data_IF_922636951098
#
_entry.id   IF_922636951098
#
_cell.length_a   1.000
_cell.length_b   1.000
_cell.length_c   1.000
_cell.angle_alpha   90.00
_cell.angle_beta   90.00
_cell.angle_gamma   90.00
#
_symmetry.space_group_name_H-M   'P 1'
#
loop_
_entity.id
_entity.type
_entity.pdbx_description
1 polymer ?
#
# COMPACT_ATOMS: atom_id res chain seq x y z
N UNK A 1 3.26 12.35 19.71
CA UNK A 1 3.54 12.55 18.18
C UNK A 1 2.69 14.25 18.45
N UNK A 2 3.28 15.22 17.53
CA UNK A 2 3.58 16.20 16.70
C UNK A 2 1.90 16.99 16.09
N UNK A 3 1.55 16.61 15.46
CA UNK A 3 0.62 16.45 14.83
C UNK A 3 -0.78 15.58 14.75
N UNK A 4 -1.99 15.72 15.11
CA UNK A 4 -2.92 14.74 15.46
C UNK A 4 -3.92 14.85 14.05
N UNK A 5 -5.16 14.25 14.00
CA UNK A 5 -5.96 14.04 13.19
C UNK A 5 -7.26 15.56 13.32
N UNK A 6 -7.48 15.39 14.44
CA UNK A 6 -8.00 16.48 14.64
C UNK A 6 -7.44 18.27 14.83
N UNK A 7 -5.99 18.25 14.54
CA UNK A 7 -5.14 19.09 14.44
C UNK A 7 -4.98 19.63 12.71
N UNK A 8 -5.12 18.57 12.41
CA UNK A 8 -5.54 19.05 11.14
C UNK A 8 -6.77 19.49 10.47
N UNK A 9 -8.09 18.89 11.22
CA UNK A 9 -9.71 19.13 11.01
C UNK A 9 -9.41 20.67 11.10
N UNK A 10 -8.80 21.28 12.35
CA UNK A 10 -8.84 22.63 12.93
C UNK A 10 -7.98 23.36 12.30
N UNK A 11 -7.14 22.94 10.99
CA UNK A 11 -5.98 23.81 10.64
C UNK A 11 -6.61 24.60 9.36
N UNK A 12 -6.32 26.21 9.80
CA UNK A 12 -6.99 27.08 8.87
C UNK A 12 -5.40 27.42 8.00
N UNK A 13 -5.57 27.77 6.64
CA UNK A 13 -4.60 28.20 5.63
C UNK A 13 -4.69 29.89 5.30
N UNK A 14 -3.87 31.01 5.36
CA UNK A 14 -4.14 32.08 5.23
C UNK A 14 -3.82 31.88 3.85
N UNK A 15 -5.03 32.88 3.03
CA UNK A 15 -5.39 32.58 1.43
C UNK A 15 -4.03 33.98 1.48
N UNK A 16 -3.21 33.77 0.50
CA UNK A 16 -2.36 34.70 -0.04
C UNK A 16 -2.30 34.65 -1.74
N UNK A 17 -2.77 35.96 -2.65
CA UNK A 17 -1.99 35.85 -3.95
C UNK A 17 -2.98 34.73 -4.72
N UNK A 18 -1.81 33.86 -5.65
CA UNK A 18 -2.09 32.99 -6.44
C UNK A 18 -1.80 32.03 -5.63
N UNK A 19 -2.24 31.10 -4.44
CA UNK A 19 -2.02 29.72 -3.76
C UNK A 19 -2.56 28.49 -4.13
N UNK A 20 -2.62 27.88 -3.69
CA UNK A 20 -3.12 26.04 -4.22
C UNK A 20 -5.08 26.54 -4.10
N UNK A 21 -5.93 25.83 -4.93
CA UNK A 21 -7.15 25.40 -4.65
C UNK A 21 -7.01 25.35 -3.47
N UNK A 22 -7.95 26.12 -2.42
CA UNK A 22 -8.71 25.56 -1.03
C UNK A 22 -9.41 24.04 -1.35
N UNK A 23 -10.26 23.77 -2.63
CA UNK A 23 -10.72 22.54 -2.67
C UNK A 23 -9.82 21.50 -2.66
N UNK A 24 -8.95 21.30 -3.55
CA UNK A 24 -7.80 20.43 -3.86
C UNK A 24 -6.99 19.97 -2.49
N UNK A 25 -6.47 21.15 -1.73
CA UNK A 25 -6.16 21.33 -0.46
C UNK A 25 -7.14 20.23 0.71
N UNK A 26 -8.39 20.51 0.65
CA UNK A 26 -9.31 20.35 1.74
C UNK A 26 -8.79 18.56 1.50
N UNK A 27 -9.64 18.28 -0.29
CA UNK A 27 -9.70 16.80 -0.18
C UNK A 27 -8.05 16.14 0.22
N UNK A 28 -7.11 16.63 -0.24
CA UNK A 28 -5.78 15.77 -0.25
C UNK A 28 -5.80 16.23 1.53
N UNK A 29 -6.56 16.99 2.32
CA UNK A 29 -6.45 16.75 4.04
C UNK A 29 -7.23 15.65 4.45
N UNK A 30 -8.38 15.32 3.97
CA UNK A 30 -9.24 14.04 4.35
C UNK A 30 -8.32 13.10 3.85
N UNK A 31 -7.91 13.11 2.72
CA UNK A 31 -7.18 11.35 2.33
C UNK A 31 -5.81 11.33 3.64
N UNK A 32 -5.00 12.45 3.98
CA UNK A 32 -4.41 12.28 5.27
C UNK A 32 -4.91 11.85 6.73
N UNK A 33 -5.79 12.58 6.92
CA UNK A 33 -6.60 12.27 8.08
C UNK A 33 -6.82 10.38 8.15
N UNK A 34 -7.60 9.80 6.62
CA UNK A 34 -7.89 8.95 6.75
C UNK A 34 -6.99 7.64 6.62
N UNK A 35 -5.54 8.34 6.62
CA UNK A 35 -4.44 7.63 5.92
C UNK A 35 -3.61 7.43 7.64
N UNK A 36 -3.94 8.42 8.15
CA UNK A 36 -3.28 8.79 9.93
C UNK A 36 -4.21 7.84 10.86
N UNK A 37 -5.11 7.85 10.41
CA UNK A 37 -6.06 6.68 11.60
C UNK A 37 -6.11 5.43 10.87
N UNK A 38 -6.14 5.09 9.93
CA UNK A 38 -5.60 3.60 9.90
C UNK A 38 -4.16 3.20 9.76
N UNK A 39 -3.35 3.78 9.59
CA UNK A 39 -1.87 3.92 11.01
C UNK A 39 -2.04 3.19 11.70
N UNK A 40 -2.69 4.33 12.68
CA UNK A 40 -2.83 4.70 14.10
C UNK A 40 -3.60 2.92 14.21
N UNK A 41 -4.54 2.47 13.90
CA UNK A 41 -5.07 1.56 14.07
C UNK A 41 -4.30 0.36 13.83
N UNK A 42 -3.36 0.49 12.83
CA UNK A 42 -2.11 -0.55 12.84
C UNK A 42 -1.31 -0.91 13.79
N UNK A 43 -0.52 0.52 14.35
CA UNK A 43 0.24 0.54 15.24
C UNK A 43 -0.43 0.16 16.92
N UNK A 44 -1.51 0.11 16.67
CA UNK A 44 -2.80 -0.10 18.40
C UNK A 44 -2.88 -1.64 17.74
N UNK A 45 -2.89 -2.20 16.48
CA UNK A 45 -2.86 -3.95 16.49
C UNK A 45 -1.57 -4.44 16.24
N UNK A 46 -0.94 -3.77 16.09
CA UNK A 46 0.96 -4.15 16.29
C UNK A 46 1.18 -4.65 17.80
N UNK A 47 1.07 -3.57 18.19
CA UNK A 47 1.04 -3.72 19.70
C UNK A 47 0.35 -4.66 20.47
N UNK A 48 -1.15 -4.55 20.43
CA UNK A 48 -1.52 -5.69 20.73
C UNK A 48 -1.61 -6.94 20.56
N UNK A 49 -1.09 -7.50 19.35
CA UNK A 49 -0.20 -8.40 18.70
C UNK A 49 1.16 -8.99 19.55
N UNK A 50 1.76 -7.51 19.76
CA UNK A 50 3.08 -8.05 20.44
C UNK A 50 2.71 -8.44 21.87
N UNK A 51 1.71 -8.14 22.65
CA UNK A 51 1.50 -8.08 24.12
C UNK A 51 0.68 -9.30 24.17
N UNK A 52 0.26 -10.13 23.07
CA UNK A 52 -0.14 -11.33 22.96
C UNK A 52 0.96 -11.80 23.14
N UNK A 53 1.73 -11.97 22.09
CA UNK A 53 2.57 -12.58 21.50
C UNK A 53 3.56 -12.92 23.15
N UNK A 54 4.27 -11.34 23.65
CA UNK A 54 4.94 -11.63 24.94
C UNK A 54 4.00 -12.38 26.10
N UNK A 55 2.71 -12.53 26.41
CA UNK A 55 2.00 -13.07 27.53
C UNK A 55 2.12 -14.35 27.13
N UNK A 56 2.07 -14.83 25.62
CA UNK A 56 2.09 -16.21 25.55
C UNK A 56 3.37 -17.25 25.77
N UNK A 57 4.62 -15.98 24.96
CA UNK A 57 6.06 -16.06 25.42
C UNK A 57 6.27 -16.62 27.28
N UNK A 58 5.79 -15.37 27.81
CA UNK A 58 5.73 -15.21 29.47
C UNK A 58 5.00 -16.62 30.24
N UNK A 59 3.97 -17.00 29.39
CA UNK A 59 2.86 -18.01 29.68
C UNK A 59 3.92 -19.53 29.88
N UNK A 60 4.51 -19.46 28.36
CA UNK A 60 5.68 -20.77 28.07
C UNK A 60 6.77 -20.66 29.09
N UNK A 61 7.38 -19.42 29.24
CA UNK A 61 8.47 -19.67 30.15
C UNK A 61 7.99 -19.69 31.84
N UNK A 62 6.83 -19.25 32.57
CA UNK A 62 6.12 -19.60 33.81
C UNK A 62 5.78 -21.33 33.68
N UNK A 63 5.35 -21.62 32.61
CA UNK A 63 5.50 -23.02 32.71
C UNK A 63 6.82 -24.01 33.07
N UNK A 64 7.89 -23.37 32.17
CA UNK A 64 9.02 -23.98 32.84
C UNK A 64 9.50 -22.66 34.03
N UNK A 65 9.33 -23.35 35.33
CA UNK A 65 9.92 -23.09 36.48
C UNK A 65 11.01 -22.73 36.67
N UNK A 66 12.11 -21.79 36.99
CA UNK A 66 13.60 -22.17 37.42
C UNK A 66 13.41 -23.11 39.05
N UNK A 67 13.70 -24.34 38.71
CA UNK A 67 13.70 -24.57 40.17
C UNK A 67 14.90 -23.74 40.82
N UNK A 68 15.03 -22.79 41.77
CA UNK A 68 15.58 -22.14 42.71
C UNK A 68 16.47 -23.11 43.63
N UNK A 69 17.71 -22.74 43.71
CA UNK A 69 18.30 -23.66 44.56
C UNK A 69 18.48 -23.86 46.22
N UNK A 70 17.48 -24.89 46.36
CA UNK A 70 17.34 -24.90 48.03
C UNK A 70 18.06 -25.95 48.55
N UNK A 71 18.76 -25.85 49.67
CA UNK A 71 20.17 -26.14 49.89
C UNK A 71 19.81 -27.67 50.32
N UNK A 72 20.71 -28.78 49.65
CA UNK A 72 20.71 -30.21 49.97
C UNK A 72 20.38 -30.29 51.21
N UNK A 73 19.19 -30.94 51.64
CA UNK A 73 19.17 -31.89 52.73
C UNK A 73 18.05 -32.81 52.84
N UNK A 74 18.82 -34.26 52.85
CA UNK A 74 18.10 -35.36 52.49
C UNK A 74 16.94 -35.56 52.20
N UNK A 75 17.06 -35.91 50.84
CA UNK A 75 15.68 -37.06 50.41
C UNK A 75 16.88 -38.19 49.95
N UNK A 76 16.44 -39.32 50.47
CA UNK A 76 16.67 -40.68 49.98
C UNK A 76 16.42 -40.98 48.58
N UNK A 77 17.80 -41.81 47.65
CA UNK A 77 17.43 -42.16 46.53
C UNK A 77 16.74 -43.57 46.41
N UNK A 78 15.54 -43.50 45.75
CA UNK A 78 15.02 -44.24 45.25
C UNK A 78 13.98 -43.74 44.29
N UNK A 79 13.45 -44.55 43.45
CA UNK A 79 14.19 -44.91 41.95
C UNK A 79 14.13 -44.24 40.93
N UNK A 80 15.26 -43.59 40.45
CA UNK A 80 15.27 -43.00 38.38
C UNK A 80 14.95 -43.91 37.64
N UNK A 81 14.28 -44.28 37.43
CA UNK A 81 13.64 -45.31 36.48
C UNK A 81 12.33 -44.41 35.56
N UNK A 82 11.45 -44.18 36.31
CA UNK A 82 10.29 -43.30 35.69
C UNK A 82 10.27 -42.08 35.25
N UNK A 83 11.32 -41.05 35.88
CA UNK A 83 12.12 -39.44 35.49
C UNK A 83 12.88 -39.55 33.95
N UNK A 84 13.59 -40.77 33.55
CA UNK A 84 13.98 -40.59 32.51
C UNK A 84 13.12 -41.04 31.35
N UNK A 85 12.15 -41.96 31.61
CA UNK A 85 11.42 -41.97 30.26
C UNK A 85 10.33 -40.73 29.83
N UNK A 86 10.03 -40.09 30.97
CA UNK A 86 9.25 -38.87 31.34
C UNK A 86 10.50 -37.61 30.92
N UNK A 87 11.94 -37.45 30.95
CA UNK A 87 12.63 -36.15 30.01
C UNK A 87 12.55 -36.56 29.29
N UNK A 88 12.89 -37.94 28.48
CA UNK A 88 13.02 -38.38 27.29
C UNK A 88 12.10 -37.73 26.15
N UNK A 89 10.65 -38.31 26.51
CA UNK A 89 9.13 -38.17 26.28
C UNK A 89 9.07 -36.05 26.00
N UNK A 90 9.28 -35.66 26.97
CA UNK A 90 9.06 -34.50 27.20
C UNK A 90 10.50 -34.07 25.58
N UNK A 91 11.47 -34.38 25.95
CA UNK A 91 12.68 -33.62 24.81
C UNK A 91 12.02 -33.78 23.45
N UNK A 92 11.40 -35.43 23.24
CA UNK A 92 10.88 -35.76 22.17
C UNK A 92 9.67 -34.59 21.67
N UNK A 93 9.42 -34.82 22.51
CA UNK A 93 7.67 -33.88 22.37
C UNK A 93 8.06 -32.23 21.72
N UNK A 94 8.87 -31.64 22.94
CA UNK A 94 9.51 -30.62 22.54
C UNK A 94 10.53 -30.35 21.04
N UNK A 95 11.10 -31.54 20.94
CA UNK A 95 11.66 -31.37 19.42
C UNK A 95 10.44 -31.56 18.18
N UNK A 96 9.39 -32.27 18.26
CA UNK A 96 8.52 -32.16 17.03
C UNK A 96 8.12 -31.02 17.49
N UNK A 97 7.64 -30.47 18.36
CA UNK A 97 6.91 -29.02 18.35
C UNK A 97 7.50 -28.19 17.65
N UNK A 98 8.96 -28.15 17.96
CA UNK A 98 10.00 -27.05 17.03
C UNK A 98 10.37 -27.82 15.91
N UNK A 99 9.93 -28.70 15.01
CA UNK A 99 10.18 -28.66 13.81
C UNK A 99 8.41 -28.71 13.14
N UNK A 100 7.76 -29.21 13.90
CA UNK A 100 6.31 -28.51 13.42
C UNK A 100 6.07 -26.82 13.19
N UNK A 101 6.89 -26.12 14.44
CA UNK A 101 6.94 -24.74 14.38
C UNK A 101 7.61 -24.07 12.96
N UNK A 102 8.68 -24.99 12.56
CA UNK A 102 9.52 -24.84 11.59
C UNK A 102 8.79 -25.01 10.35
N UNK A 103 7.99 -26.31 10.37
CA UNK A 103 7.52 -26.59 8.73
C UNK A 103 5.87 -25.75 8.47
N UNK A 104 5.84 -24.96 9.91
CA UNK A 104 4.72 -24.33 9.70
C UNK A 104 4.68 -22.89 9.38
N UNK A 105 6.30 -22.46 9.88
CA UNK A 105 6.68 -21.27 9.40
C UNK A 105 7.08 -20.58 7.61
N UNK A 106 7.21 -21.87 7.54
CA UNK A 106 8.08 -22.29 5.94
C UNK A 106 6.52 -22.06 4.91
N UNK A 107 5.50 -22.95 5.42
CA UNK A 107 4.34 -22.81 4.61
C UNK A 107 3.40 -21.89 5.09
N UNK A 108 3.81 -20.52 5.55
CA UNK A 108 3.31 -19.53 5.65
C UNK A 108 4.14 -18.65 5.15
N UNK A 109 5.37 -18.62 5.06
CA UNK A 109 6.12 -18.00 3.86
C UNK A 109 5.73 -18.19 2.53
N UNK A 110 6.17 -19.44 2.36
CA UNK A 110 5.43 -19.88 1.04
C UNK A 110 4.24 -19.35 0.13
N UNK A 111 3.14 -19.24 1.26
CA UNK A 111 2.07 -18.66 1.08
C UNK A 111 1.95 -17.26 0.75
N UNK A 112 2.12 -16.13 1.49
CA UNK A 112 2.72 -15.03 1.25
C UNK A 112 3.75 -14.90 0.69
N UNK A 113 4.49 -15.51 -0.07
CA UNK A 113 5.39 -15.56 -1.18
C UNK A 113 4.81 -15.83 -2.58
N UNK A 114 3.85 -16.59 -2.78
CA UNK A 114 2.75 -16.65 -3.73
C UNK A 114 1.82 -15.97 -3.99
N UNK A 115 1.23 -15.35 -2.42
CA UNK A 115 0.16 -14.28 -2.36
C UNK A 115 1.05 -12.54 -3.26
N UNK A 116 2.48 -12.60 -2.62
CA UNK A 116 3.09 -11.65 -3.37
C UNK A 116 3.46 -11.82 -4.40
N UNK A 117 3.67 -12.71 -5.31
CA UNK A 117 4.35 -13.20 -7.02
C UNK A 117 2.81 -12.34 -7.46
N UNK A 118 1.78 -13.20 -6.90
CA UNK A 118 -0.04 -13.40 -7.97
C UNK A 118 -0.03 -11.62 -7.84
N UNK A 119 0.03 -11.30 -6.64
CA UNK A 119 -0.31 -9.29 -6.80
C UNK A 119 0.38 -8.74 -7.60
N UNK A 120 2.16 -9.19 -7.51
CA UNK A 120 2.90 -8.60 -8.46
C UNK A 120 2.48 -8.72 -9.80
N UNK A 121 2.07 -9.71 -10.21
CA UNK A 121 1.75 -10.24 -11.27
C UNK A 121 0.46 -9.27 -11.82
N UNK A 122 -0.44 -9.41 -11.38
CA UNK A 122 -1.82 -8.52 -11.38
C UNK A 122 -1.36 -7.08 -11.80
N UNK A 123 -0.60 -6.50 -10.31
CA UNK A 123 -0.23 -5.30 -10.79
C UNK A 123 0.77 -4.75 -12.06
N UNK A 124 1.09 -5.64 -12.81
CA UNK A 124 2.17 -5.76 -13.96
C UNK A 124 1.12 -5.66 -14.96
N UNK A 125 -0.44 -6.97 -15.16
CA UNK A 125 -0.80 -6.52 -15.95
C UNK A 125 -1.71 -5.45 -16.00
N UNK A 126 -2.13 -4.89 -14.71
CA UNK A 126 -2.86 -3.76 -14.77
C UNK A 126 -2.07 -2.37 -15.32
N UNK A 127 -0.95 -2.04 -15.15
CA UNK A 127 -0.34 -1.53 -15.79
C UNK A 127 0.30 -1.34 -17.02
N UNK A 128 0.06 -2.65 -17.98
CA UNK A 128 0.45 -2.43 -18.85
C UNK A 128 -0.99 -2.44 -19.63
N UNK A 129 -2.38 -2.74 -18.97
CA UNK A 129 -3.41 -2.27 -19.83
C UNK A 129 -3.78 -0.78 -19.67
N UNK A 130 -3.45 -0.10 -18.49
CA UNK A 130 -3.77 1.16 -18.44
C UNK A 130 -2.72 2.14 -19.54
N UNK A 131 -1.06 1.39 -19.61
CA UNK A 131 -0.76 1.80 -20.70
C UNK A 131 -1.00 2.10 -21.87
N UNK A 132 -1.32 0.67 -22.28
CA UNK A 132 -2.25 0.40 -23.63
C UNK A 132 -3.43 1.24 -24.23
N UNK A 133 -3.96 2.26 -23.36
CA UNK A 133 -4.98 2.52 -23.15
C UNK A 133 -4.62 4.07 -22.84
N UNK A 134 -3.63 4.46 -22.70
CA UNK A 134 -3.09 5.69 -22.76
C UNK A 134 -2.32 5.78 -23.77
N UNK A 135 -1.90 5.30 -24.52
CA UNK A 135 -1.38 4.79 -25.63
C UNK A 135 -2.16 5.19 -27.12
N UNK A 136 -3.53 4.22 -27.19
CA UNK A 136 -4.44 4.14 -27.70
C UNK A 136 -5.10 6.11 -27.40
N UNK A 137 -4.75 6.55 -26.87
CA UNK A 137 -5.82 7.82 -26.03
C UNK A 137 -4.99 9.56 -26.86
N UNK A 138 -3.94 8.77 -26.34
CA UNK A 138 -2.46 9.70 -27.05
C UNK A 138 -2.61 9.99 -29.06
N UNK A 139 -2.75 8.87 -29.00
CA UNK A 139 -3.09 8.29 -30.65
C UNK A 139 -3.83 9.23 -31.31
N UNK A 140 -5.40 8.76 -30.53
CA UNK A 140 -6.35 9.32 -30.97
C UNK A 140 -6.24 10.61 -31.00
N UNK A 141 -5.86 11.46 -29.82
CA UNK A 141 -5.51 13.18 -29.78
C UNK A 141 -4.98 13.81 -30.49
N UNK A 142 -3.63 13.03 -31.13
CA UNK A 142 -2.89 13.44 -32.18
C UNK A 142 -3.58 13.53 -33.34
N UNK A 143 -4.32 12.39 -33.31
CA UNK A 143 -5.40 12.48 -35.01
C UNK A 143 -6.48 13.56 -35.06
N UNK A 144 -6.84 13.84 -33.82
CA UNK A 144 -8.12 14.35 -33.65
C UNK A 144 -7.93 16.15 -33.79
N UNK A 145 -6.20 16.04 -33.45
CA UNK A 145 -5.22 17.67 -33.41
C UNK A 145 -5.01 18.00 -34.92
N UNK A 146 -4.26 16.55 -35.48
CA UNK A 146 -4.19 16.55 -37.30
C UNK A 146 -5.44 17.01 -37.84
N UNK A 147 -6.53 16.85 -37.64
CA UNK A 147 -8.06 16.57 -38.60
C UNK A 147 -8.32 18.14 -38.28
N UNK A 148 -8.38 18.85 -36.67
CA UNK A 148 -8.82 20.08 -36.42
C UNK A 148 -7.85 21.07 -37.18
N UNK A 149 -6.73 20.82 -37.42
CA UNK A 149 -6.00 21.44 -37.74
C UNK A 149 -6.44 21.65 -39.86
N UNK A 150 -6.02 20.41 -40.18
CA UNK A 150 -6.63 20.72 -41.51
C UNK A 150 -7.85 21.07 -42.05
N UNK A 151 -8.82 21.19 -41.00
CA UNK A 151 -10.38 21.23 -41.40
C UNK A 151 -10.18 23.13 -40.60
N UNK A 152 -9.38 23.72 -39.92
CA UNK A 152 -9.06 25.11 -39.54
C UNK A 152 -8.27 25.36 -41.05
N UNK A 153 -7.14 25.21 -41.09
CA UNK A 153 -6.86 25.76 -42.85
C UNK A 153 -7.56 25.53 -43.92
N UNK A 154 -8.50 24.40 -44.02
CA UNK A 154 -9.47 24.69 -45.07
C UNK A 154 -10.19 25.49 -44.61
N UNK A 155 -11.07 26.05 -43.74
CA UNK A 155 -11.79 26.94 -43.25
C UNK A 155 -11.06 28.18 -43.52
N UNK A 156 -10.01 28.39 -43.32
CA UNK A 156 -8.91 29.98 -43.75
C UNK A 156 -9.17 30.19 -45.52
N UNK A 157 -8.43 28.91 -45.81
CA UNK A 157 -8.52 29.13 -47.51
C UNK A 157 -9.61 29.53 -48.29
N UNK A 158 -10.84 28.95 -47.48
CA UNK A 158 -12.41 29.00 -48.29
C UNK A 158 -12.38 30.89 -47.59
N UNK A 159 -12.21 31.45 -46.56
CA UNK A 159 -12.16 32.84 -46.02
C UNK A 159 -11.58 33.64 -46.89
N UNK A 160 -10.29 33.21 -47.41
CA UNK A 160 -9.18 33.97 -48.35
C UNK A 160 -9.86 34.29 -49.62
N UNK A 161 -10.54 32.77 -50.04
CA UNK A 161 -11.07 32.92 -51.08
C UNK A 161 -12.07 33.51 -51.48
N UNK A 162 -12.72 33.65 -50.33
CA UNK A 162 -14.27 34.62 -50.75
C UNK A 162 -13.64 36.40 -50.39
N UNK A 163 -12.89 36.48 -49.29
CA UNK A 163 -12.48 37.87 -49.73
C UNK A 163 -11.60 38.27 -50.82
N UNK A 164 -10.63 37.40 -51.51
CA UNK A 164 -9.94 37.64 -52.96
C UNK A 164 -11.57 37.69 -54.05
N UNK A 165 -12.09 37.09 -54.12
CA UNK A 165 -13.47 37.46 -54.96
C UNK A 165 -14.37 38.28 -54.71
N UNK A 166 -14.43 38.88 -53.31
CA UNK A 166 -15.08 39.67 -53.17
C UNK A 166 -14.30 41.48 -53.49
N UNK A 167 -13.00 41.10 -53.22
CA UNK A 167 -11.90 42.30 -54.01
C UNK A 167 -12.07 42.69 -55.48
N UNK A 168 -12.42 41.07 -56.16
CA UNK A 168 -12.63 41.12 -57.74
C UNK A 168 -13.84 42.08 -57.79
N UNK A 169 -14.71 41.98 -56.91
CA UNK A 169 -16.06 42.80 -57.42
C UNK A 169 -16.04 44.15 -57.14
N UNK A 170 -15.11 44.70 -56.30
CA UNK A 170 -14.56 45.91 -56.14
C UNK A 170 -13.73 46.57 -56.96
N UNK A 171 -13.15 45.50 -57.74
CA UNK A 171 -11.88 45.84 -58.87
C UNK A 171 -12.45 46.01 -60.40
N UNK A 172 -13.73 45.32 -61.05
CA UNK A 172 -14.03 46.20 -62.34
C UNK A 172 -15.02 46.67 -62.25
N UNK A 173 -15.20 47.80 -62.97
CA UNK A 173 -14.53 48.51 -64.54
C UNK A 173 -13.84 50.07 -64.29
N UNK A 174 -13.30 50.25 -64.43
CA UNK A 174 -12.54 51.62 -65.13
C UNK A 174 -12.29 51.37 -66.40
N UNK A 175 -13.32 51.48 -67.54
CA UNK A 175 -13.05 51.52 -68.90
C UNK A 175 -14.10 52.47 -69.69
#
# INVERSE_FOLDING_TARGET
MAITVSDIEEKQFATKGAGYDPYDVDQYLDQICDEMVAMQERIDQLEADLAKARQAAQAAAAAVQPVAPEVVRNVTIEPVAKASETLENILLSAQKLADGAVEDARRKADTILREAQDKAADIIADAREEKATLEKSVEALHAAAGEFKKNFLTLLDGQKQLLESNVSLFTGEKK
#
